data_IF_591805274924
#
_entry.id   IF_591805274924
#
_cell.length_a   1.000
_cell.length_b   1.000
_cell.length_c   1.000
_cell.angle_alpha   90.00
_cell.angle_beta   90.00
_cell.angle_gamma   90.00
#
_symmetry.space_group_name_H-M   'P 1'
#
loop_
_entity.id
_entity.type
_entity.pdbx_description
1 polymer ?
#
# COMPACT_ATOMS: atom_id res chain seq x y z
N UNK A 1 0.29 -28.38 6.78
CA UNK A 1 0.68 -26.70 7.64
C UNK A 1 -0.43 -25.89 7.05
N UNK A 2 -1.43 -25.60 7.36
CA UNK A 2 -2.27 -24.86 7.08
C UNK A 2 -1.78 -23.21 6.79
N UNK A 3 -1.45 -23.24 5.71
CA UNK A 3 -1.11 -21.59 4.94
C UNK A 3 -2.04 -20.92 5.86
N UNK A 4 -1.90 -19.91 6.69
CA UNK A 4 -3.12 -18.89 6.90
C UNK A 4 -2.73 -17.89 6.01
N UNK A 5 -3.52 -18.10 5.23
CA UNK A 5 -2.81 -16.19 3.99
C UNK A 5 -3.18 -17.34 2.42
N UNK A 6 -2.99 -16.21 1.80
CA UNK A 6 -2.67 -16.28 0.42
C UNK A 6 -3.43 -15.84 -1.13
N UNK A 7 -4.97 -15.40 -0.30
CA UNK A 7 -6.14 -14.86 -1.26
C UNK A 7 -5.80 -13.56 -1.83
N UNK A 8 -4.23 -12.86 -1.71
CA UNK A 8 -4.37 -11.83 -2.77
C UNK A 8 -4.35 -12.08 -3.93
N UNK A 9 -4.04 -13.02 -4.89
CA UNK A 9 -3.86 -12.95 -6.00
C UNK A 9 -5.56 -13.33 -6.91
N UNK A 10 -6.54 -14.22 -5.80
CA UNK A 10 -8.13 -14.54 -6.17
C UNK A 10 -8.62 -13.05 -6.22
N UNK A 11 -8.41 -12.57 -4.58
CA UNK A 11 -9.04 -11.03 -4.61
C UNK A 11 -8.44 -9.93 -5.68
N UNK A 12 -6.94 -10.10 -6.29
CA UNK A 12 -6.94 -8.74 -7.43
C UNK A 12 -7.49 -9.11 -8.78
N UNK A 13 -7.43 -10.46 -8.83
CA UNK A 13 -8.15 -11.02 -9.96
C UNK A 13 -9.51 -10.37 -10.32
N UNK A 14 -10.50 -10.75 -9.08
CA UNK A 14 -12.41 -10.05 -8.94
C UNK A 14 -11.79 -8.95 -9.21
N UNK A 15 -11.06 -8.09 -8.46
CA UNK A 15 -11.00 -6.71 -8.60
C UNK A 15 -10.88 -6.10 -10.05
N UNK A 16 -9.94 -6.46 -10.94
CA UNK A 16 -9.70 -6.32 -12.66
C UNK A 16 -10.38 -7.20 -13.40
N UNK A 17 -11.22 -8.34 -12.93
CA UNK A 17 -11.88 -8.75 -14.08
C UNK A 17 -13.71 -8.83 -14.08
N UNK A 18 -14.07 -8.28 -12.72
CA UNK A 18 -15.15 -8.51 -12.22
C UNK A 18 -15.57 -7.02 -12.14
N UNK A 19 -15.34 -6.16 -10.50
CA UNK A 19 -15.59 -5.40 -9.98
C UNK A 19 -15.03 -3.67 -10.75
N UNK A 20 -13.61 -3.81 -11.17
CA UNK A 20 -13.52 -2.55 -12.05
C UNK A 20 -14.35 -2.49 -13.27
N UNK A 21 -14.35 -3.59 -14.17
CA UNK A 21 -15.36 -3.81 -15.20
C UNK A 21 -16.95 -3.57 -14.91
N UNK A 22 -17.20 -4.09 -13.72
CA UNK A 22 -18.46 -3.74 -13.46
C UNK A 22 -18.88 -2.31 -12.69
N UNK A 23 -18.08 -1.53 -12.44
CA UNK A 23 -18.12 0.37 -11.91
C UNK A 23 -18.31 0.86 -13.27
N UNK A 24 -16.90 0.59 -14.19
CA UNK A 24 -17.39 1.43 -15.07
C UNK A 24 -18.87 1.10 -16.55
N UNK A 25 -19.01 -0.05 -16.06
CA UNK A 25 -19.88 -0.01 -16.73
C UNK A 25 -21.27 0.77 -16.47
N UNK A 26 -21.33 0.65 -15.01
CA UNK A 26 -22.53 1.83 -14.01
C UNK A 26 -22.09 3.23 -14.05
N UNK A 27 -21.03 3.66 -14.17
CA UNK A 27 -20.17 4.96 -14.01
C UNK A 27 -19.38 5.67 -14.91
N UNK A 28 -19.36 6.56 -15.49
CA UNK A 28 -17.75 6.91 -16.19
C UNK A 28 -16.69 6.96 -14.47
N UNK A 29 -15.57 6.49 -15.47
CA UNK A 29 -14.54 5.98 -14.13
C UNK A 29 -13.58 6.93 -14.90
N UNK A 30 -12.45 8.11 -14.44
CA UNK A 30 -10.96 8.39 -15.06
C UNK A 30 -10.27 7.20 -14.68
N UNK A 31 -9.97 6.43 -15.49
CA UNK A 31 -8.43 5.47 -15.45
C UNK A 31 -7.13 6.08 -14.93
N UNK A 32 -6.98 7.23 -15.18
CA UNK A 32 -5.92 8.18 -15.11
C UNK A 32 -5.99 8.49 -13.57
N UNK A 33 -7.13 8.40 -12.49
CA UNK A 33 -6.97 8.78 -11.67
C UNK A 33 -7.72 7.46 -10.38
N UNK A 34 -7.36 5.83 -10.71
CA UNK A 34 -7.83 4.50 -10.18
C UNK A 34 -6.91 4.61 -8.88
N UNK A 35 -7.44 4.58 -7.36
CA UNK A 35 -6.68 4.54 -6.71
C UNK A 35 -6.87 3.30 -5.43
N UNK A 36 -5.61 2.84 -5.35
CA UNK A 36 -5.51 1.69 -3.98
C UNK A 36 -5.44 2.19 -3.26
N UNK A 37 -6.23 2.27 -2.09
CA UNK A 37 -6.08 2.39 -0.77
C UNK A 37 -6.04 1.07 0.47
N UNK A 38 -4.84 0.96 0.70
CA UNK A 38 -4.34 0.06 1.85
C UNK A 38 -4.19 0.15 3.11
N UNK A 39 -5.17 -0.61 4.18
CA UNK A 39 -4.37 -0.28 5.47
C UNK A 39 -4.03 -1.40 6.12
N UNK A 40 -3.39 -1.56 7.19
CA UNK A 40 -2.54 -2.86 7.59
C UNK A 40 -2.64 -3.97 6.27
N UNK A 41 -3.46 -5.14 6.79
CA UNK A 41 -3.05 -5.91 5.87
C UNK A 41 -3.71 -5.64 4.24
N UNK A 42 -4.71 -4.87 4.17
CA UNK A 42 -5.27 -4.18 3.10
C UNK A 42 -3.42 -3.26 2.18
N UNK A 43 -2.39 -2.67 3.52
CA UNK A 43 -1.50 -2.03 2.79
C UNK A 43 -0.58 -3.06 2.11
N UNK A 44 -0.46 -4.38 2.92
CA UNK A 44 0.54 -5.47 2.33
C UNK A 44 -0.26 -5.90 1.09
N UNK A 45 -1.89 -5.83 1.08
CA UNK A 45 -2.37 -6.51 -0.50
C UNK A 45 -2.05 -5.11 -1.62
N UNK A 46 -1.99 -4.00 -1.32
CA UNK A 46 -1.61 -2.80 -2.13
C UNK A 46 0.04 -3.11 -2.69
N UNK A 47 0.78 -3.10 -1.69
CA UNK A 47 2.11 -3.78 -1.68
C UNK A 47 2.57 -5.31 -3.06
N UNK A 48 1.43 -5.87 -2.73
CA UNK A 48 2.24 -7.22 -3.62
C UNK A 48 0.64 -6.95 -4.68
N UNK A 49 -0.10 -5.82 -5.07
CA UNK A 49 -0.38 -5.74 -6.46
C UNK A 49 0.09 -4.45 -6.60
N UNK A 50 0.93 -3.66 -6.42
CA UNK A 50 2.08 -2.84 -6.86
C UNK A 50 3.54 -3.90 -7.44
N UNK A 51 3.98 -4.95 -6.58
CA UNK A 51 4.63 -5.44 -7.47
C UNK A 51 4.31 -6.53 -8.62
N UNK A 52 3.04 -6.97 -8.52
CA UNK A 52 2.74 -7.73 -9.72
C UNK A 52 2.59 -7.19 -10.51
N UNK A 53 1.74 -5.96 -10.83
CA UNK A 53 1.48 -4.76 -11.65
C UNK A 53 1.54 -3.57 -11.64
N UNK A 54 2.48 -2.92 -11.51
CA UNK A 54 2.35 -1.42 -10.86
C UNK A 54 1.53 -0.56 -12.05
N UNK A 55 0.52 -1.20 -13.03
CA UNK A 55 0.38 -0.35 -14.14
C UNK A 55 -1.43 -0.29 -13.87
N UNK A 56 -2.04 -1.26 -12.85
CA UNK A 56 -3.14 -1.82 -12.69
C UNK A 56 -4.24 -0.32 -11.76
N UNK A 57 -3.07 0.53 -11.11
CA UNK A 57 -4.01 1.37 -10.11
C UNK A 57 -2.54 2.76 -10.42
N UNK A 58 -3.40 4.13 -10.82
CA UNK A 58 -2.41 5.11 -11.23
C UNK A 58 -1.90 5.86 -9.00
N UNK A 59 -2.59 5.27 -8.67
CA UNK A 59 -2.16 5.69 -6.98
C UNK A 59 -2.12 4.71 -6.71
N UNK A 60 -0.93 4.45 -5.58
CA UNK A 60 -1.30 3.45 -4.53
C UNK A 60 -0.81 4.24 -3.04
N UNK A 61 -1.56 4.13 -2.22
CA UNK A 61 -2.18 4.88 -0.57
C UNK A 61 -1.55 3.32 0.52
N UNK A 62 -0.32 3.47 0.48
CA UNK A 62 0.04 2.31 1.23
C UNK A 62 0.02 2.54 3.06
N UNK A 63 -0.66 2.10 4.15
CA UNK A 63 -0.66 2.77 5.24
C UNK A 63 -0.46 2.10 5.90
N UNK A 64 0.62 2.22 6.93
CA UNK A 64 0.91 1.23 8.20
C UNK A 64 0.77 -0.25 7.64
N UNK A 65 1.66 -0.72 6.75
CA UNK A 65 1.60 -2.01 5.88
C UNK A 65 1.83 -2.83 6.96
N UNK A 66 1.36 -4.33 7.32
CA UNK A 66 1.63 -4.99 8.20
C UNK A 66 2.96 -5.97 7.93
N UNK A 67 4.21 -4.88 7.60
CA UNK A 67 5.63 -5.88 7.18
C UNK A 67 6.09 -6.95 7.96
N UNK A 68 5.45 -6.88 9.32
CA UNK A 68 6.07 -7.98 10.38
C UNK A 68 5.50 -9.09 9.38
N UNK A 69 4.42 -9.28 9.01
CA UNK A 69 3.73 -10.63 8.91
C UNK A 69 4.58 -11.37 7.53
N UNK A 70 4.40 -12.94 8.09
CA UNK A 70 5.67 -13.84 7.66
C UNK A 70 6.92 -13.01 7.32
N UNK A 71 7.44 -12.44 8.39
CA UNK A 71 8.76 -11.77 8.16
C UNK A 71 9.36 -10.86 6.89
N UNK A 72 8.35 -10.50 6.17
CA UNK A 72 7.75 -9.87 4.95
C UNK A 72 8.76 -10.30 3.63
N UNK A 73 8.61 -11.91 3.87
CA UNK A 73 8.91 -12.93 3.11
C UNK A 73 8.57 -12.70 1.67
N UNK A 74 7.39 -11.93 1.26
CA UNK A 74 6.39 -11.78 0.22
C UNK A 74 7.37 -10.57 -0.58
N UNK A 75 8.12 -9.99 -0.04
CA UNK A 75 8.52 -8.84 -1.25
C UNK A 75 10.15 -9.43 -1.24
N UNK A 76 10.18 -8.85 -2.95
CA UNK A 76 11.61 -9.46 -3.30
C UNK A 76 12.84 -8.79 -3.30
N UNK A 77 13.98 -9.58 -3.11
CA UNK A 77 15.31 -9.05 -2.59
C UNK A 77 15.91 -7.84 -3.37
N UNK A 78 15.10 -7.60 -4.90
CA UNK A 78 14.99 -6.11 -5.56
C UNK A 78 13.57 -6.09 -5.56
N UNK A 79 13.01 -4.74 -5.11
CA UNK A 79 11.88 -4.08 -6.20
C UNK A 79 12.20 -3.48 -7.55
N UNK A 80 11.17 -4.21 -8.62
CA UNK A 80 11.22 -4.00 -9.96
C UNK A 80 9.53 -3.80 -9.85
N UNK A 81 9.70 -1.93 -10.89
CA UNK A 81 8.42 -1.82 -10.98
C UNK A 81 8.12 -1.51 -12.53
N UNK A 82 6.99 -2.04 -13.30
CA UNK A 82 6.65 -1.92 -14.86
C UNK A 82 6.69 -0.58 -15.09
N UNK A 83 6.33 0.06 -14.08
CA UNK A 83 5.90 1.98 -14.08
C UNK A 83 5.77 2.40 -12.96
N UNK A 84 5.81 3.61 -12.85
CA UNK A 84 6.07 4.88 -11.90
C UNK A 84 4.81 4.93 -11.29
N UNK A 85 3.59 4.30 -10.78
CA UNK A 85 2.42 5.29 -10.63
C UNK A 85 2.72 6.15 -9.37
N UNK A 86 1.96 7.15 -9.03
CA UNK A 86 1.81 7.90 -7.68
C UNK A 86 2.01 6.70 -6.08
N UNK A 87 2.78 6.91 -5.40
CA UNK A 87 3.02 5.95 -4.43
C UNK A 87 3.53 6.63 -3.44
N UNK A 88 2.20 6.41 -2.08
CA UNK A 88 2.08 7.45 -1.17
C UNK A 88 2.03 6.54 0.04
N UNK A 89 3.37 6.37 1.47
CA UNK A 89 3.18 5.27 1.87
C UNK A 89 3.42 5.78 3.76
N UNK A 90 2.17 5.59 4.41
CA UNK A 90 2.40 6.48 5.46
C UNK A 90 2.45 5.46 6.92
N UNK A 91 2.59 5.88 8.42
CA UNK A 91 2.82 5.41 9.24
C UNK A 91 2.76 6.37 10.07
N UNK A 92 1.66 5.63 11.48
CA UNK A 92 1.31 6.41 12.76
C UNK A 92 2.57 6.59 13.60
N UNK A 93 3.27 7.78 14.20
CA UNK A 93 4.53 7.58 15.16
C UNK A 93 4.38 6.99 16.26
N UNK A 94 2.84 6.10 16.48
CA UNK A 94 3.08 5.55 18.11
C UNK A 94 3.33 4.38 17.80
N UNK A 95 3.19 3.76 16.43
CA UNK A 95 3.46 2.48 15.87
C UNK A 95 4.82 1.96 15.82
N UNK A 96 5.97 3.14 16.10
CA UNK A 96 7.11 3.37 16.21
C UNK A 96 7.07 2.14 17.56
N UNK A 97 6.81 2.76 18.85
CA UNK A 97 7.10 2.21 19.71
C UNK A 97 6.60 1.04 20.35
N UNK A 98 5.95 0.07 19.64
CA UNK A 98 5.13 -0.88 19.81
C UNK A 98 6.76 -1.86 19.96
N UNK A 99 6.99 -2.90 21.03
CA UNK A 99 7.97 -3.68 21.32
C UNK A 99 7.74 -4.63 20.25
N UNK A 100 6.64 -5.39 19.63
CA UNK A 100 6.16 -6.00 18.57
C UNK A 100 6.71 -5.96 17.27
N UNK A 101 6.74 -4.38 17.34
CA UNK A 101 7.19 -3.75 15.75
C UNK A 101 9.11 -4.15 15.71
N UNK A 102 8.97 -3.45 16.96
CA UNK A 102 10.83 -3.72 16.99
C UNK A 102 11.32 -4.88 16.84
N UNK A 103 10.67 -5.96 17.00
CA UNK A 103 11.44 -7.62 17.26
C UNK A 103 11.38 -8.11 16.18
N UNK A 104 10.00 -8.02 15.55
CA UNK A 104 9.19 -8.87 14.54
C UNK A 104 9.77 -8.73 12.97
N UNK A 105 9.42 -7.05 12.59
CA UNK A 105 9.45 -6.32 11.35
C UNK A 105 11.24 -6.56 10.83
N UNK A 106 12.10 -6.99 9.89
CA UNK A 106 13.28 -6.60 9.48
C UNK A 106 13.23 -5.31 8.87
N UNK A 107 11.58 -4.90 8.42
CA UNK A 107 11.37 -3.43 7.79
C UNK A 107 10.32 -2.80 7.81
N UNK A 108 10.32 -1.22 8.20
CA UNK A 108 9.60 -0.80 8.59
C UNK A 108 8.89 0.20 7.52
N UNK A 109 8.04 0.41 7.42
CA UNK A 109 7.50 1.56 6.08
C UNK A 109 8.12 2.61 5.59
N UNK A 110 8.98 3.49 6.26
CA UNK A 110 10.22 4.13 5.97
C UNK A 110 11.06 3.62 5.20
N UNK A 111 11.60 2.84 5.41
CA UNK A 111 13.16 2.12 5.14
C UNK A 111 12.23 0.97 3.58
N UNK A 112 10.84 0.54 3.67
CA UNK A 112 10.39 0.45 2.49
C UNK A 112 9.69 1.59 1.23
N UNK A 113 9.71 3.05 1.68
CA UNK A 113 10.01 3.82 0.98
C UNK A 113 10.98 3.93 0.59
N UNK A 114 12.15 4.04 0.86
CA UNK A 114 13.49 4.77 0.63
C UNK A 114 14.22 3.12 -0.51
N UNK A 115 13.41 1.81 0.01
CA UNK A 115 14.58 1.08 -0.75
C UNK A 115 13.33 0.90 -2.13
N UNK A 116 11.94 1.15 -2.29
CA UNK A 116 11.39 1.61 -3.31
C UNK A 116 12.24 2.87 -4.58
N UNK A 117 12.53 3.42 -3.66
CA UNK A 117 13.17 5.11 -4.39
C UNK A 117 14.20 4.81 -4.77
N UNK A 118 15.32 4.03 -3.93
CA UNK A 118 16.90 3.24 -4.77
C UNK A 118 16.38 1.86 -5.27
N UNK A 119 15.94 1.27 -5.48
CA UNK A 119 16.16 0.24 -6.73
C UNK A 119 15.14 0.46 -7.67
N UNK A 120 13.88 1.32 -7.82
CA UNK A 120 13.59 1.72 -8.89
C UNK A 120 13.63 3.32 -9.21
N UNK A 121 13.07 3.66 -10.49
CA UNK A 121 12.89 4.81 -10.78
C UNK A 121 11.67 5.72 -10.67
N UNK A 122 11.59 5.21 -9.13
CA UNK A 122 9.97 5.82 -9.23
C UNK A 122 9.94 6.43 -7.69
N UNK A 123 9.26 7.69 -7.55
CA UNK A 123 9.87 8.78 -6.51
C UNK A 123 7.95 7.88 -5.40
N UNK A 124 8.52 8.12 -4.32
CA UNK A 124 7.59 7.66 -3.14
C UNK A 124 7.29 8.59 -2.54
N UNK A 125 6.33 9.13 -1.96
CA UNK A 125 5.60 10.31 -0.90
C UNK A 125 5.71 9.34 0.36
N UNK A 126 6.64 9.83 1.29
CA UNK A 126 6.61 8.91 2.86
C UNK A 126 5.88 10.34 3.58
N UNK A 127 5.31 9.41 4.52
CA UNK A 127 4.43 10.45 5.63
C UNK A 127 4.45 9.80 6.93
N UNK A 128 4.64 10.06 7.89
CA UNK A 128 4.84 9.79 9.28
C UNK A 128 3.83 10.89 9.89
N UNK A 129 2.75 10.08 10.49
CA UNK A 129 1.53 11.04 11.34
C UNK A 129 2.10 11.28 12.65
N UNK A 130 2.00 12.49 12.97
CA UNK A 130 2.64 12.39 14.44
C UNK A 130 1.09 12.75 15.24
N UNK A 131 1.32 11.60 16.31
CA UNK A 131 0.72 11.22 17.58
C UNK A 131 -0.48 10.11 17.20
N UNK A 132 -0.38 9.45 15.97
CA UNK A 132 -1.42 9.00 15.46
C UNK A 132 -0.95 6.98 15.73
N UNK A 133 -1.52 6.27 16.03
CA UNK A 133 -1.60 4.99 16.57
C UNK A 133 -1.98 3.84 15.02
N UNK A 134 -1.51 3.06 14.98
CA UNK A 134 -2.34 1.45 13.35
C UNK A 134 -3.63 2.05 13.37
N UNK A 135 -4.45 2.14 14.38
CA UNK A 135 -6.29 2.42 14.29
C UNK A 135 -6.36 3.67 13.85
N UNK A 136 -6.05 4.97 14.44
CA UNK A 136 -6.57 6.58 14.51
C UNK A 136 -5.72 6.67 13.05
N UNK A 137 -4.63 6.44 12.58
CA UNK A 137 -3.69 6.83 11.38
C UNK A 137 -5.10 6.53 9.92
N UNK A 138 -5.39 5.76 10.07
CA UNK A 138 -6.60 5.34 9.08
C UNK A 138 -7.32 7.14 8.21
N UNK A 139 -7.68 7.94 9.36
CA UNK A 139 -8.41 9.02 9.00
C UNK A 139 -7.47 10.09 8.48
N UNK A 140 -6.66 9.92 8.79
CA UNK A 140 -5.30 10.95 8.72
C UNK A 140 -5.05 10.69 7.29
N UNK A 141 -4.76 9.59 6.47
CA UNK A 141 -4.64 9.00 5.85
C UNK A 141 -5.28 9.01 4.38
N UNK A 142 -6.85 9.30 4.97
CA UNK A 142 -7.89 9.19 3.56
C UNK A 142 -7.74 10.91 3.88
N UNK A 143 -7.93 11.81 5.21
CA UNK A 143 -7.74 13.17 4.72
C UNK A 143 -6.63 13.82 3.95
N UNK A 144 -5.42 12.79 4.35
CA UNK A 144 -3.84 13.32 3.20
C UNK A 144 -4.46 12.79 1.94
N UNK A 145 -4.55 11.78 1.73
CA UNK A 145 -5.16 11.43 0.02
C UNK A 145 -6.27 12.58 -0.26
N UNK A 146 -7.65 12.86 0.25
CA UNK A 146 -8.22 14.00 -0.19
C UNK A 146 -7.95 15.46 -0.96
N UNK A 147 -6.77 15.89 0.08
CA UNK A 147 -5.82 16.86 -0.18
C UNK A 147 -4.75 16.66 -1.63
N UNK A 148 -4.03 15.56 -1.44
CA UNK A 148 -3.54 15.32 -2.64
C UNK A 148 -4.19 15.50 -4.00
N UNK A 149 -5.26 14.63 -3.87
CA UNK A 149 -6.08 14.45 -5.03
C UNK A 149 -7.28 15.76 -5.56
N UNK A 150 -6.73 16.80 -4.65
CA UNK A 150 -7.64 17.80 -4.60
C UNK A 150 -9.49 17.50 -4.80
N UNK A 151 -9.93 16.54 -4.14
CA UNK A 151 -11.15 15.93 -3.60
C UNK A 151 -11.79 16.51 -3.35
N UNK A 152 -12.88 17.45 -3.33
CA UNK A 152 -13.58 18.65 -2.69
C UNK A 152 -14.72 17.96 -2.07
#
# INVERSE_FOLDING_TARGET
LNKQGGGSKEFRNFLITQLIPYINKMYPIDFSHQILFGHSFGGLFAIDTLLYDSKIFSHYFIISPSLWWDNSEFLPNIIKLQTCPKIYIGLGSLETNSSIIKGVAKLNAQKLSEKISKETNCKTHFKLFKNETHGSVISKAMLWMKKLLDLN
#
